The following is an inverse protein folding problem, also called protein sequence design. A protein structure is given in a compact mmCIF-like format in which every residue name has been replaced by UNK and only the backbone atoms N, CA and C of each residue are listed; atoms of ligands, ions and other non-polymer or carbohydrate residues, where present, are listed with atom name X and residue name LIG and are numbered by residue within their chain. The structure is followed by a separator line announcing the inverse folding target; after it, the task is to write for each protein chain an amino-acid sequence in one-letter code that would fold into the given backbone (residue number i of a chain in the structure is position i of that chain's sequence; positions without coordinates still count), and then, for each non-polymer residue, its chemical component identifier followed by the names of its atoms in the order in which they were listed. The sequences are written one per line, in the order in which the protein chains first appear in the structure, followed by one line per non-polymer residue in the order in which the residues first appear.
data_IF_863483277591
#
_entry.id   IF_863483277591
#
_cell.length_a   1.000
_cell.length_b   1.000
_cell.length_c   1.000
_cell.angle_alpha   90.00
_cell.angle_beta   90.00
_cell.angle_gamma   90.00
#
_symmetry.space_group_name_H-M   'P 1'
#
loop_
_entity.id
_entity.type
_entity.pdbx_description
1 polymer ?
#
# COMPACT_ATOMS: atom_id res chain seq x y z
N UNK A 1 29.05 0.15 -26.29
CA UNK A 1 29.22 -0.15 -24.90
C UNK A 1 28.54 0.68 -24.15
N UNK A 2 27.78 1.04 -23.77
CA UNK A 2 27.08 2.97 -23.78
C UNK A 2 26.14 2.67 -21.98
N UNK A 3 26.01 1.46 -21.48
CA UNK A 3 25.61 0.99 -19.99
C UNK A 3 25.84 2.10 -19.00
N UNK A 4 26.63 2.25 -18.34
CA UNK A 4 27.54 3.08 -17.36
C UNK A 4 26.56 4.53 -17.02
N UNK A 5 26.71 5.26 -18.10
CA UNK A 5 26.32 6.57 -18.17
C UNK A 5 24.11 6.29 -17.63
N UNK A 6 23.34 5.26 -17.81
CA UNK A 6 22.08 5.42 -17.86
C UNK A 6 21.91 5.15 -16.35
N UNK A 7 22.95 4.20 -15.40
CA UNK A 7 22.59 3.88 -14.09
C UNK A 7 22.75 5.10 -13.10
N UNK A 8 24.27 5.71 -13.53
CA UNK A 8 24.44 7.21 -12.91
C UNK A 8 23.00 8.24 -13.55
N UNK A 9 22.75 8.57 -14.16
CA UNK A 9 21.81 9.15 -14.41
C UNK A 9 20.43 8.98 -13.73
N UNK A 10 20.04 7.54 -13.43
CA UNK A 10 18.65 7.19 -12.73
C UNK A 10 19.11 7.52 -11.33
N UNK A 11 20.29 7.17 -10.84
CA UNK A 11 20.48 7.13 -9.15
C UNK A 11 20.82 8.81 -8.71
N UNK A 12 21.07 9.80 -9.60
CA UNK A 12 21.26 11.36 -9.57
C UNK A 12 19.83 11.93 -9.68
N UNK A 13 18.31 11.17 -10.04
CA UNK A 13 17.66 11.69 -10.42
C UNK A 13 16.37 11.41 -9.20
N UNK A 14 16.94 9.68 -9.04
CA UNK A 14 16.27 9.38 -7.89
C UNK A 14 16.76 10.60 -6.64
N UNK A 15 18.19 10.68 -6.22
CA UNK A 15 18.27 11.51 -4.99
C UNK A 15 17.55 12.83 -4.58
N UNK A 16 17.39 13.24 -6.27
CA UNK A 16 16.56 14.92 -6.72
C UNK A 16 15.29 14.66 -6.07
N UNK A 17 14.61 13.42 -6.09
CA UNK A 17 13.41 13.27 -5.91
C UNK A 17 12.99 12.78 -4.48
N UNK A 18 13.67 12.19 -3.35
CA UNK A 18 14.04 11.82 -2.21
C UNK A 18 14.85 13.52 -1.59
N UNK A 19 15.44 14.27 -1.90
CA UNK A 19 15.81 15.96 -1.67
C UNK A 19 14.43 16.88 -1.68
N UNK A 20 13.71 16.94 -2.91
CA UNK A 20 12.41 17.47 -3.19
C UNK A 20 11.47 17.21 -2.32
N UNK A 21 11.34 15.63 -1.69
CA UNK A 21 10.07 15.59 -0.75
C UNK A 21 10.65 15.78 0.80
N UNK A 22 11.96 15.88 1.02
CA UNK A 22 12.18 16.50 2.30
C UNK A 22 12.09 17.82 2.09
N UNK A 23 12.27 18.75 1.38
CA UNK A 23 12.36 20.04 0.85
C UNK A 23 10.88 20.55 1.20
N UNK A 24 9.78 19.95 1.05
CA UNK A 24 8.73 20.31 1.33
C UNK A 24 7.99 21.34 0.45
N UNK A 25 8.78 21.53 -0.79
CA UNK A 25 9.02 22.89 -1.66
C UNK A 25 7.99 22.03 -3.05
N UNK A 26 7.16 22.86 -3.52
CA UNK A 26 6.80 22.60 -5.29
C UNK A 26 7.42 21.96 -5.99
N UNK A 27 6.88 21.28 -6.56
CA UNK A 27 8.13 20.61 -7.55
C UNK A 27 8.63 21.88 -8.65
N UNK A 28 7.88 22.96 -8.61
CA UNK A 28 7.86 23.99 -9.89
C UNK A 28 8.91 24.65 -9.23
N UNK A 29 8.76 25.00 -7.76
CA UNK A 29 10.52 26.15 -6.58
C UNK A 29 11.66 25.07 -7.05
N UNK A 30 11.23 23.87 -6.87
CA UNK A 30 12.08 22.81 -6.38
C UNK A 30 12.79 22.51 -8.00
N UNK A 31 12.22 22.75 -8.80
CA UNK A 31 12.78 22.63 -10.44
C UNK A 31 13.45 23.68 -11.00
N UNK A 32 12.88 24.55 -10.41
CA UNK A 32 13.75 26.23 -10.61
C UNK A 32 14.98 26.39 -9.84
N UNK A 33 15.09 26.14 -8.53
CA UNK A 33 16.38 26.18 -7.66
C UNK A 33 17.35 24.74 -8.48
N UNK A 34 16.69 23.98 -8.42
CA UNK A 34 18.27 22.94 -9.13
C UNK A 34 18.19 22.90 -11.04
N UNK A 35 17.66 23.68 -11.55
CA UNK A 35 18.01 24.14 -12.95
C UNK A 35 17.56 22.71 -13.69
N UNK A 36 16.65 22.41 -13.35
CA UNK A 36 15.54 21.11 -13.58
C UNK A 36 14.49 21.72 -14.65
N UNK A 37 14.27 21.06 -15.96
CA UNK A 37 13.05 21.19 -16.74
C UNK A 37 11.87 20.05 -15.66
N UNK A 38 10.87 21.20 -15.57
CA UNK A 38 9.55 20.18 -15.18
C UNK A 38 8.89 18.85 -15.78
N UNK A 39 9.37 19.05 -16.71
CA UNK A 39 8.74 17.62 -17.86
C UNK A 39 9.71 16.69 -17.64
N UNK A 40 11.01 16.73 -17.39
CA UNK A 40 11.77 15.91 -16.76
C UNK A 40 11.68 14.93 -15.54
N UNK A 41 11.79 16.02 -14.52
CA UNK A 41 11.38 16.36 -13.00
C UNK A 41 9.67 15.03 -12.82
N UNK A 42 8.97 15.47 -13.75
CA UNK A 42 7.65 15.16 -13.75
C UNK A 42 7.60 13.32 -14.03
N UNK A 43 8.40 13.17 -15.00
CA UNK A 43 8.66 11.76 -15.82
C UNK A 43 9.37 10.76 -14.91
N UNK A 44 10.45 11.50 -14.19
CA UNK A 44 11.33 10.50 -12.78
C UNK A 44 9.96 10.52 -12.00
N UNK A 45 9.52 11.31 -11.31
CA UNK A 45 8.55 11.22 -10.66
C UNK A 45 7.56 10.31 -10.73
N UNK A 46 6.39 10.09 -11.98
CA UNK A 46 5.96 9.38 -12.25
C UNK A 46 6.58 7.67 -12.19
N UNK A 47 7.44 7.69 -12.61
CA UNK A 47 8.61 6.40 -12.64
C UNK A 47 9.26 6.16 -11.28
N UNK A 48 9.12 6.72 -10.28
CA UNK A 48 9.54 6.49 -8.27
C UNK A 48 8.59 6.21 -8.14
N UNK A 49 7.56 6.73 -8.46
CA UNK A 49 5.71 6.11 -7.72
C UNK A 49 5.69 4.97 -8.35
N UNK A 50 5.45 4.63 -9.85
CA UNK A 50 5.45 2.92 -10.36
C UNK A 50 6.73 2.42 -9.51
N UNK A 51 7.39 2.48 -9.27
CA UNK A 51 8.72 1.74 -8.46
C UNK A 51 7.95 1.43 -7.07
N UNK A 52 7.50 2.04 -6.50
CA UNK A 52 6.78 1.98 -5.43
C UNK A 52 5.35 1.49 -5.57
N UNK A 53 4.44 1.36 -6.34
CA UNK A 53 3.05 0.91 -7.05
C UNK A 53 3.56 -0.75 -6.89
N UNK A 54 4.89 -1.18 -7.79
CA UNK A 54 4.86 -2.47 -8.26
C UNK A 54 4.86 -4.00 -6.99
N UNK A 55 4.61 -2.71 -5.80
CA UNK A 55 4.06 -3.66 -4.41
C UNK A 55 2.61 -3.28 -4.98
N UNK A 56 2.07 -4.02 -5.84
CA UNK A 56 0.37 -4.12 -5.69
C UNK A 56 -0.42 -5.02 -5.09
N UNK A 57 0.50 -5.48 -3.58
CA UNK A 57 -0.53 -6.01 -3.17
C UNK A 57 0.52 -6.06 -1.78
N UNK A 58 -0.66 -4.99 -0.91
CA UNK A 58 -0.99 -5.15 0.47
C UNK A 58 -0.85 -6.59 1.18
N UNK A 59 0.17 -6.34 1.77
CA UNK A 59 -0.18 -7.70 2.81
C UNK A 59 -1.43 -7.91 3.92
N UNK A 60 -1.94 -8.61 3.66
CA UNK A 60 -3.55 -8.85 4.85
C UNK A 60 -2.81 -9.55 5.81
N UNK A 61 -2.78 -8.58 6.68
CA UNK A 61 -2.13 -9.21 8.48
C UNK A 61 -3.70 -10.39 8.22
N UNK A 62 -3.54 -11.58 8.20
CA UNK A 62 -4.99 -13.01 8.45
C UNK A 62 -4.79 -13.12 9.85
N UNK A 63 -5.44 -11.86 10.81
CA UNK A 63 -5.90 -12.46 12.68
C UNK A 63 -6.72 -13.70 12.53
N UNK A 64 -6.10 -14.28 13.29
CA UNK A 64 -7.42 -15.77 13.78
C UNK A 64 -8.16 -14.40 14.58
N UNK A 65 -9.50 -14.82 13.66
CA UNK A 65 -10.77 -14.67 14.48
C UNK A 65 -11.10 -15.20 15.56
N UNK A 66 -11.03 -14.55 16.73
CA UNK A 66 -11.88 -15.25 17.73
C UNK A 66 -13.79 -15.17 17.41
N UNK A 67 -14.13 -15.98 16.54
CA UNK A 67 -15.26 -16.17 16.14
C UNK A 67 -15.55 -17.68 15.79
N UNK A 68 -16.84 -17.89 16.52
CA UNK A 68 -17.59 -19.82 16.29
C UNK A 68 -18.56 -19.18 14.65
N UNK A 69 -18.50 -19.84 14.05
CA UNK A 69 -19.45 -19.43 12.40
C UNK A 69 -19.97 -21.04 12.15
N UNK A 70 -21.13 -21.06 12.08
CA UNK A 70 -22.07 -22.25 11.66
C UNK A 70 -23.06 -21.64 10.58
N UNK A 71 -22.38 -22.66 9.93
CA UNK A 71 -23.18 -22.92 8.11
C UNK A 71 -24.48 -24.02 8.24
N UNK A 72 -25.66 -23.27 7.46
CA UNK A 72 -26.43 -24.26 7.62
C UNK A 72 -26.43 -24.21 6.06
N UNK A 73 -27.30 -25.52 5.38
CA UNK A 73 -27.92 -25.78 4.30
C UNK A 73 -28.15 -24.70 3.67
N UNK A 74 -28.92 -23.83 4.16
CA UNK A 74 -29.88 -23.21 3.16
C UNK A 74 -29.69 -22.11 2.95
N UNK A 75 -28.35 -21.67 3.33
CA UNK A 75 -27.57 -20.61 3.38
C UNK A 75 -27.22 -19.51 4.21
N UNK A 76 -27.89 -19.74 5.70
CA UNK A 76 -28.17 -18.78 6.47
C UNK A 76 -26.50 -19.49 7.45
N UNK A 77 -25.92 -18.10 7.63
CA UNK A 77 -24.52 -18.05 8.54
C UNK A 77 -24.82 -17.57 9.92
N UNK A 78 -24.59 -17.83 10.87
CA UNK A 78 -24.67 -17.11 12.40
C UNK A 78 -23.51 -17.15 12.77
N UNK A 79 -22.85 -16.60 12.78
CA UNK A 79 -21.56 -15.62 13.72
C UNK A 79 -21.58 -15.03 15.07
N UNK A 80 -20.52 -15.43 15.44
CA UNK A 80 -20.73 -15.68 17.08
C UNK A 80 -19.48 -15.23 17.41
N UNK A 81 -19.29 -14.61 19.09
CA UNK A 81 -18.13 -14.66 19.51
C UNK A 81 -17.67 -15.51 20.26
N UNK A 82 -16.10 -15.92 19.74
CA UNK A 82 -15.74 -17.28 20.53
C UNK A 82 -15.87 -17.52 22.46
N UNK A 83 -15.84 -16.11 22.85
CA UNK A 83 -15.86 -16.00 24.28
C UNK A 83 -18.03 -16.06 24.11
N UNK A 84 -18.88 -16.44 23.84
CA UNK A 84 -19.91 -16.60 23.88
C UNK A 84 -20.26 -18.32 25.01
N UNK A 85 -21.18 -18.29 25.62
CA UNK A 85 -21.19 -19.18 26.91
C UNK A 85 -22.08 -20.08 26.04
N UNK A 86 -21.77 -21.40 26.36
CA UNK A 86 -22.67 -22.58 25.48
C UNK A 86 -24.26 -22.58 26.08
N UNK A 87 -24.69 -22.11 26.93
CA UNK A 87 -25.78 -21.73 27.59
C UNK A 87 -26.81 -21.19 26.38
N UNK A 88 -26.01 -19.84 26.07
CA UNK A 88 -27.02 -19.03 25.34
C UNK A 88 -27.02 -19.44 23.84
N UNK A 89 -25.41 -20.12 23.71
CA UNK A 89 -25.29 -20.88 22.49
C UNK A 89 -26.46 -22.06 22.00
N UNK A 90 -26.77 -22.47 22.97
CA UNK A 90 -27.83 -23.28 23.35
C UNK A 90 -29.00 -23.23 23.30
N UNK A 91 -29.39 -22.05 23.23
CA UNK A 91 -31.04 -20.91 23.58
C UNK A 91 -31.05 -20.42 21.85
N UNK A 92 -30.07 -20.22 21.30
CA UNK A 92 -30.11 -20.23 19.75
C UNK A 92 -30.50 -21.17 18.34
N UNK A 93 -29.77 -22.42 19.14
CA UNK A 93 -29.79 -23.04 18.61
C UNK A 93 -31.14 -24.29 18.53
N UNK A 94 -31.96 -23.93 19.77
CA UNK A 94 -33.08 -24.86 20.06
C UNK A 94 -34.18 -23.75 19.91
N UNK A 95 -34.60 -24.41 18.46
CA UNK A 95 -36.07 -24.47 18.42
C UNK A 95 -37.21 -24.49 18.93
#
# INVERSE_FOLDING_TARGET
MKRPERIQRQEEMLSLIEKWQESGKTQQAFCQEHELTFTKFYYWLKRYRRGIDESSFLPVEISPGSQIEICYPDGIILQLPAAIKLSALKQLLNL
#
